data_IF_368118777312
#
_entry.id   IF_368118777312
#
_cell.length_a   1.000
_cell.length_b   1.000
_cell.length_c   1.000
_cell.angle_alpha   90.00
_cell.angle_beta   90.00
_cell.angle_gamma   90.00
#
_symmetry.space_group_name_H-M   'P 1'
#
loop_
_entity.id
_entity.type
_entity.pdbx_description
1 polymer ?
#
# COMPACT_ATOMS: atom_id res chain seq x y z
N UNK A 1 36.19 -11.80 -60.59
CA UNK A 1 34.22 -11.84 -59.94
C UNK A 1 34.30 -11.62 -58.60
N UNK A 2 34.07 -10.87 -57.70
CA UNK A 2 33.29 -10.83 -57.27
C UNK A 2 32.05 -12.06 -56.52
N UNK A 3 31.43 -11.76 -55.40
CA UNK A 3 30.96 -10.71 -54.26
C UNK A 3 29.60 -10.94 -54.40
N UNK A 4 29.25 -11.39 -52.65
CA UNK A 4 27.50 -11.99 -52.09
C UNK A 4 27.96 -12.95 -51.39
N UNK A 5 27.75 -12.99 -49.96
CA UNK A 5 27.31 -11.82 -49.11
C UNK A 5 26.03 -12.61 -48.31
N UNK A 6 25.91 -12.49 -46.76
CA UNK A 6 25.14 -12.82 -46.22
C UNK A 6 24.37 -13.96 -45.86
N UNK A 7 23.82 -14.99 -44.59
CA UNK A 7 23.65 -14.06 -43.30
C UNK A 7 23.58 -14.56 -42.17
N UNK A 8 24.47 -14.31 -41.22
CA UNK A 8 23.76 -14.76 -40.47
C UNK A 8 22.31 -14.69 -39.58
N UNK A 9 22.34 -16.11 -39.12
CA UNK A 9 20.87 -16.52 -38.76
C UNK A 9 21.29 -16.34 -37.10
N UNK A 10 20.91 -14.78 -37.16
CA UNK A 10 21.11 -14.68 -35.34
C UNK A 10 19.99 -15.21 -34.34
N UNK A 11 20.59 -15.41 -33.62
CA UNK A 11 19.85 -16.21 -32.14
C UNK A 11 19.29 -14.66 -31.72
N UNK A 12 18.35 -13.79 -32.28
CA UNK A 12 17.76 -12.92 -31.40
C UNK A 12 16.34 -13.36 -30.48
N UNK A 13 16.85 -14.36 -29.88
CA UNK A 13 15.58 -14.75 -28.82
C UNK A 13 15.67 -13.26 -27.73
N UNK A 14 14.51 -12.17 -28.26
CA UNK A 14 14.48 -10.74 -27.63
C UNK A 14 14.37 -11.39 -25.88
N UNK A 15 15.50 -11.07 -25.54
CA UNK A 15 15.73 -11.09 -24.14
C UNK A 15 14.78 -9.84 -23.64
N UNK A 16 13.71 -9.79 -23.68
CA UNK A 16 13.10 -8.44 -22.72
C UNK A 16 13.47 -8.24 -21.43
N UNK A 17 14.40 -7.68 -20.96
CA UNK A 17 15.60 -7.66 -20.17
C UNK A 17 14.45 -7.76 -18.82
N UNK A 18 14.96 -8.81 -18.07
CA UNK A 18 14.36 -8.77 -16.96
C UNK A 18 13.82 -8.18 -15.87
N UNK A 19 12.99 -7.02 -15.88
CA UNK A 19 13.30 -5.55 -15.29
C UNK A 19 13.31 -5.63 -13.51
N UNK A 20 14.48 -5.56 -13.01
CA UNK A 20 14.96 -5.69 -11.93
C UNK A 20 13.94 -5.64 -11.00
N UNK A 21 13.57 -6.82 -10.21
CA UNK A 21 12.71 -7.07 -9.52
C UNK A 21 12.39 -5.63 -7.85
N UNK A 22 12.02 -4.45 -8.01
CA UNK A 22 12.00 -3.55 -7.50
C UNK A 22 12.24 -3.94 -5.89
N UNK A 23 13.14 -3.90 -4.83
CA UNK A 23 13.14 -4.46 -3.41
C UNK A 23 12.20 -3.39 -2.84
N UNK A 24 10.55 -3.85 -3.11
CA UNK A 24 9.79 -3.31 -1.90
C UNK A 24 10.60 -2.40 -0.88
N UNK A 25 9.53 -1.33 -0.25
CA UNK A 25 10.17 -0.44 0.99
C UNK A 25 9.20 -0.96 2.23
N UNK A 26 9.82 -1.91 3.17
CA UNK A 26 8.97 -2.55 4.06
C UNK A 26 8.95 -1.35 5.45
N UNK A 27 7.88 -1.25 6.19
CA UNK A 27 7.76 -0.34 7.13
C UNK A 27 6.61 -0.82 8.25
N UNK A 28 7.28 -1.55 9.35
CA UNK A 28 5.96 -1.97 10.40
C UNK A 28 5.94 -0.55 11.35
N UNK A 29 4.44 -0.58 11.25
CA UNK A 29 3.75 0.75 12.51
C UNK A 29 3.09 -0.22 13.75
N UNK A 30 2.89 0.52 14.38
CA UNK A 30 2.53 0.30 15.52
C UNK A 30 0.44 0.10 15.33
N UNK A 31 -0.11 -0.77 15.65
CA UNK A 31 -1.67 -0.84 15.18
C UNK A 31 -2.40 -1.61 16.89
N UNK A 32 -2.40 -1.46 17.45
CA UNK A 32 -3.41 -2.06 18.71
C UNK A 32 -4.77 -2.22 18.11
N UNK A 33 -5.42 -3.53 18.31
CA UNK A 33 -6.82 -3.62 17.33
C UNK A 33 -8.10 -3.94 18.71
N UNK A 34 -7.26 -4.03 19.93
CA UNK A 34 -7.96 -4.12 21.50
C UNK A 34 -8.52 -2.63 21.13
N UNK A 35 -7.44 -1.14 20.76
CA UNK A 35 -7.92 0.22 21.06
C UNK A 35 -8.09 0.86 19.69
N UNK A 36 -9.68 1.35 19.33
CA UNK A 36 -9.90 2.06 18.15
C UNK A 36 -9.77 3.26 18.19
N UNK A 37 -8.91 3.80 19.01
CA UNK A 37 -8.17 5.56 19.27
C UNK A 37 -6.84 5.12 18.44
N UNK A 38 -6.16 3.55 18.51
CA UNK A 38 -4.77 3.35 18.26
C UNK A 38 -5.08 2.77 16.37
N UNK A 39 -6.34 2.15 16.30
CA UNK A 39 -6.71 1.70 14.39
C UNK A 39 -6.69 3.34 14.09
N UNK A 40 -7.47 4.04 14.40
CA UNK A 40 -7.47 5.77 13.87
C UNK A 40 -5.88 6.52 13.49
N UNK A 41 -5.03 6.53 15.00
CA UNK A 41 -4.00 6.67 14.46
C UNK A 41 -2.75 6.27 13.54
N UNK A 42 -2.82 4.61 13.46
CA UNK A 42 -2.43 3.94 12.55
C UNK A 42 -3.08 4.60 11.12
N UNK A 43 -4.20 4.52 10.64
CA UNK A 43 -4.67 5.03 9.58
C UNK A 43 -4.62 6.32 9.06
N UNK A 44 -4.35 7.46 10.55
CA UNK A 44 -3.74 8.99 9.57
C UNK A 44 -2.69 8.51 9.19
N UNK A 45 -1.89 8.12 10.19
CA UNK A 45 -0.50 8.04 10.06
C UNK A 45 0.26 6.77 9.09
N UNK A 46 -0.34 6.79 8.08
CA UNK A 46 -0.74 5.82 6.45
C UNK A 46 -0.36 6.39 5.72
N UNK A 47 -1.76 7.04 5.35
CA UNK A 47 -2.26 7.87 4.79
C UNK A 47 -1.45 9.21 4.75
N UNK A 48 -0.92 10.12 6.05
CA UNK A 48 -0.38 11.11 5.76
C UNK A 48 1.23 10.78 5.09
N UNK A 49 1.54 9.57 5.53
CA UNK A 49 2.86 9.34 5.45
C UNK A 49 3.04 8.79 3.22
N UNK A 50 1.69 8.32 2.83
CA UNK A 50 1.38 8.26 1.65
C UNK A 50 1.19 9.49 0.82
N UNK A 51 0.61 10.64 1.49
CA UNK A 51 0.62 11.87 0.66
C UNK A 51 2.57 12.22 0.56
N UNK A 52 3.02 12.26 1.58
CA UNK A 52 4.11 12.98 1.41
C UNK A 52 4.94 12.28 0.77
N UNK A 53 4.49 10.84 0.49
CA UNK A 53 5.50 9.86 -0.90
C UNK A 53 4.98 10.46 -2.37
N UNK A 54 3.72 11.08 -2.24
CA UNK A 54 2.89 11.34 -3.16
C UNK A 54 3.11 13.16 -3.82
N UNK A 55 4.21 13.68 -3.00
CA UNK A 55 4.52 14.89 -3.09
C UNK A 55 4.27 15.82 -2.45
N UNK A 56 3.08 15.88 -1.49
CA UNK A 56 2.44 16.76 -0.51
C UNK A 56 2.56 16.69 0.84
N UNK A 57 3.49 18.39 0.67
CA UNK A 57 4.22 18.99 2.26
C UNK A 57 3.29 18.68 2.67
N UNK A 58 3.85 18.63 4.48
CA UNK A 58 3.18 18.56 5.53
C UNK A 58 2.89 19.78 5.55
N UNK A 59 1.10 19.60 6.32
CA UNK A 59 0.19 20.88 6.84
C UNK A 59 0.83 20.92 8.35
N UNK A 60 1.77 21.85 8.36
CA UNK A 60 1.82 21.99 9.81
C UNK A 60 0.49 22.75 10.47
N UNK A 61 0.93 22.50 12.21
CA UNK A 61 -0.37 22.87 12.89
C UNK A 61 -0.36 24.19 13.42
N UNK A 62 -1.44 24.95 12.64
CA UNK A 62 -2.27 25.76 13.98
C UNK A 62 -3.22 26.43 12.34
N UNK A 63 -4.74 25.94 14.13
CA UNK A 63 -5.73 27.19 13.97
C UNK A 63 -6.40 27.38 12.88
N UNK A 64 -7.19 26.87 11.91
CA UNK A 64 -8.50 27.26 10.98
C UNK A 64 -9.11 26.27 10.02
N UNK A 65 -10.03 25.70 9.49
CA UNK A 65 -10.05 25.27 8.36
C UNK A 65 -10.87 26.03 7.29
N UNK A 66 -10.37 26.66 6.46
CA UNK A 66 -10.49 27.32 5.33
C UNK A 66 -9.52 26.79 3.77
N UNK A 67 -10.70 26.37 3.05
CA UNK A 67 -9.70 26.16 1.60
C UNK A 67 -8.90 24.30 1.70
N UNK A 68 -9.81 23.79 1.45
CA UNK A 68 -9.63 22.03 0.50
C UNK A 68 -8.60 22.47 -0.37
N UNK A 69 -7.14 22.34 0.07
CA UNK A 69 -6.03 21.73 -0.78
C UNK A 69 -6.70 19.72 -1.04
N UNK A 70 -6.87 19.33 -1.56
CA UNK A 70 -7.40 17.78 -2.25
C UNK A 70 -6.47 17.81 -2.83
N UNK A 71 -5.47 16.97 -2.12
CA UNK A 71 -4.46 16.38 -2.94
C UNK A 71 -5.18 14.88 -2.24
N UNK A 72 -4.63 13.73 -4.01
CA UNK A 72 -5.44 12.63 -4.31
C UNK A 72 -4.84 11.90 -2.77
N UNK A 73 -5.99 10.98 -2.44
CA UNK A 73 -5.78 10.25 -1.36
C UNK A 73 -4.36 9.22 -1.78
N UNK A 74 -3.67 8.76 -1.14
CA UNK A 74 -2.51 7.66 -0.76
C UNK A 74 -3.34 6.49 -1.66
N UNK A 75 -2.47 6.01 -2.80
CA UNK A 75 -2.92 4.58 -3.43
C UNK A 75 -2.80 3.22 -2.29
N UNK A 76 -3.29 2.47 -2.33
CA UNK A 76 -3.22 0.95 -1.47
C UNK A 76 -3.94 0.10 -2.65
N UNK A 77 -3.50 -0.79 -2.21
CA UNK A 77 -3.89 -2.13 -3.29
C UNK A 77 -4.20 -3.18 -2.70
N UNK A 78 -3.76 -3.58 -1.63
CA UNK A 78 -3.61 -4.84 -0.82
C UNK A 78 -3.81 -4.44 0.48
N UNK A 79 -5.44 -4.82 1.41
CA UNK A 79 -5.80 -4.77 2.73
C UNK A 79 -6.02 -6.25 3.23
N UNK A 80 -4.76 -6.85 4.06
CA UNK A 80 -4.86 -8.24 4.89
C UNK A 80 -5.29 -7.47 6.47
N UNK A 81 -6.45 -8.15 6.43
CA UNK A 81 -6.99 -8.14 7.63
C UNK A 81 -6.38 -9.65 8.46
N UNK A 82 -5.37 -9.71 8.74
CA UNK A 82 -4.91 -10.94 8.79
C UNK A 82 -4.63 -10.95 10.84
N UNK A 83 -4.42 -10.23 11.26
CA UNK A 83 -4.36 -10.56 12.68
C UNK A 83 -5.51 -10.79 13.51
N UNK A 84 -5.53 -11.87 14.82
CA UNK A 84 -6.44 -12.28 15.59
C UNK A 84 -5.81 -12.79 16.55
N UNK A 85 -6.54 -13.42 17.55
CA UNK A 85 -6.33 -13.63 18.51
C UNK A 85 -7.28 -15.15 18.95
N UNK A 86 -6.51 -15.95 19.62
CA UNK A 86 -7.83 -17.40 19.50
C UNK A 86 -6.58 -18.24 20.79
N UNK A 87 -7.22 -18.93 21.43
CA UNK A 87 -8.61 -18.11 22.30
C UNK A 87 -8.35 -16.88 23.14
N UNK A 88 -9.74 -16.04 22.89
CA UNK A 88 -9.76 -14.58 23.90
C UNK A 88 -9.56 -15.10 24.99
N UNK A 89 -8.99 -14.87 26.42
CA UNK A 89 -9.11 -15.31 27.30
C UNK A 89 -10.65 -14.15 28.12
N UNK A 90 -11.45 -15.24 28.70
CA UNK A 90 -12.44 -15.27 29.29
C UNK A 90 -12.84 -13.51 30.00
N UNK A 91 -13.96 -12.87 29.69
CA UNK A 91 -13.75 -11.56 30.61
C UNK A 91 -12.78 -10.11 30.07
N UNK A 92 -11.83 -10.87 29.16
CA UNK A 92 -10.69 -9.19 28.89
C UNK A 92 -11.73 -8.53 27.64
N UNK A 93 -11.45 -7.52 27.58
CA UNK A 93 -12.46 -5.89 26.93
C UNK A 93 -11.62 -5.42 25.88
N UNK A 94 -11.42 -4.87 25.21
CA UNK A 94 -11.12 -3.99 24.31
C UNK A 94 -11.23 -2.47 24.86
N UNK A 95 -10.41 -1.49 25.04
CA UNK A 95 -10.51 0.32 25.35
C UNK A 95 -11.93 0.64 25.16
N UNK A 96 -12.64 0.20 24.67
CA UNK A 96 -13.90 0.50 24.04
C UNK A 96 -15.29 -0.35 25.24
N UNK A 97 -14.61 -1.29 25.44
CA UNK A 97 -15.45 -2.39 26.60
C UNK A 97 -15.98 -3.18 26.25
N UNK A 98 -15.99 -3.93 24.30
CA UNK A 98 -16.64 -5.06 23.60
C UNK A 98 -15.80 -6.12 24.11
N UNK A 99 -16.35 -7.34 24.01
CA UNK A 99 -15.41 -8.75 24.16
C UNK A 99 -14.03 -8.77 23.06
N UNK A 100 -13.30 -9.11 23.25
CA UNK A 100 -12.00 -9.08 22.99
C UNK A 100 -11.52 -9.73 21.56
N UNK A 101 -12.45 -10.95 21.38
CA UNK A 101 -12.31 -11.42 20.42
C UNK A 101 -13.04 -10.62 19.14
N UNK A 102 -14.49 -10.44 19.34
CA UNK A 102 -15.44 -9.39 18.95
C UNK A 102 -14.95 -8.33 18.38
N UNK A 103 -14.07 -7.50 19.38
CA UNK A 103 -13.82 -6.28 19.43
C UNK A 103 -12.35 -6.27 18.37
N UNK A 104 -11.54 -7.13 18.98
CA UNK A 104 -9.96 -6.72 17.89
C UNK A 104 -10.03 -7.86 16.72
N UNK A 105 -11.01 -8.76 16.59
CA UNK A 105 -11.06 -9.42 15.03
C UNK A 105 -12.27 -9.13 14.33
N UNK A 106 -13.24 -8.12 14.66
CA UNK A 106 -14.16 -7.99 13.73
C UNK A 106 -14.54 -6.25 13.55
N UNK A 107 -14.87 -5.71 14.78
CA UNK A 107 -15.07 -4.47 14.57
C UNK A 107 -13.63 -3.47 14.21
N UNK A 108 -12.56 -4.06 15.21
CA UNK A 108 -11.07 -3.10 14.74
C UNK A 108 -11.04 -3.01 13.11
N UNK A 109 -11.02 -4.46 12.57
CA UNK A 109 -11.01 -4.77 11.29
C UNK A 109 -11.94 -4.18 10.26
N UNK A 110 -13.20 -4.05 10.28
CA UNK A 110 -13.87 -3.22 9.79
C UNK A 110 -13.78 -1.87 9.79
N UNK A 111 -13.50 -1.12 11.07
CA UNK A 111 -13.55 0.12 11.01
C UNK A 111 -12.08 0.65 10.60
N UNK A 112 -11.05 0.04 10.81
CA UNK A 112 -9.46 0.05 10.00
C UNK A 112 -10.31 -0.19 8.55
N UNK A 113 -10.73 -0.99 7.59
CA UNK A 113 -11.02 -1.28 6.40
C UNK A 113 -11.67 0.66 6.39
N UNK A 114 -12.45 0.53 6.77
CA UNK A 114 -13.37 1.74 6.48
C UNK A 114 -12.54 3.33 6.35
N UNK A 115 -11.41 3.68 7.19
CA UNK A 115 -10.56 4.58 7.22
C UNK A 115 -10.05 4.33 5.91
N UNK A 116 -9.09 3.19 6.19
CA UNK A 116 -8.68 2.76 4.64
C UNK A 116 -9.57 3.07 3.35
N UNK A 117 -10.57 2.61 3.04
CA UNK A 117 -11.42 2.80 1.59
C UNK A 117 -11.54 3.69 0.94
N UNK A 118 -10.81 5.03 1.13
CA UNK A 118 -11.01 6.42 -0.14
C UNK A 118 -9.13 5.60 -0.74
N UNK A 119 -8.34 5.24 -0.12
CA UNK A 119 -7.12 4.47 -0.42
C UNK A 119 -7.19 3.56 -1.28
N UNK A 120 -7.86 2.67 -0.62
CA UNK A 120 -8.33 1.37 -1.78
C UNK A 120 -8.93 1.48 -2.89
N UNK A 121 -10.00 2.13 -3.10
CA UNK A 121 -10.99 2.88 -4.36
C UNK A 121 -9.38 3.93 -5.20
N UNK A 122 -8.78 4.42 -4.68
CA UNK A 122 -7.66 5.22 -5.41
C UNK A 122 -6.45 4.02 -6.27
N UNK A 123 -6.19 3.11 -5.30
CA UNK A 123 -5.25 2.13 -5.78
C UNK A 123 -6.15 1.22 -6.47
N UNK A 124 -7.14 0.68 -6.48
CA UNK A 124 -7.74 0.29 -7.67
C UNK A 124 -8.09 0.55 -8.93
N UNK A 125 -8.80 1.74 -8.74
CA UNK A 125 -8.67 2.92 -10.15
C UNK A 125 -7.41 2.99 -11.03
N UNK A 126 -6.67 3.39 -9.88
CA UNK A 126 -5.03 2.70 -10.90
C UNK A 126 -4.93 1.91 -11.76
N UNK A 127 -4.95 0.82 -10.74
CA UNK A 127 -5.00 -0.79 -11.74
C UNK A 127 -5.79 -1.36 -12.67
N UNK A 128 -6.66 -0.74 -12.91
CA UNK A 128 -7.82 -0.49 -13.75
C UNK A 128 -7.54 -0.04 -15.04
N UNK A 129 -6.72 1.76 -14.47
CA UNK A 129 -5.90 2.95 -15.73
C UNK A 129 -5.08 1.94 -16.12
N UNK A 130 -4.10 1.60 -15.67
CA UNK A 130 -3.15 0.88 -16.08
C UNK A 130 -3.29 -0.36 -16.80
N UNK A 131 -4.38 -1.14 -16.87
CA UNK A 131 -5.03 -2.51 -17.36
C UNK A 131 -5.59 -1.44 -18.64
N UNK A 132 -6.02 -0.75 -18.62
CA UNK A 132 -6.87 -0.32 -20.10
C UNK A 132 -5.79 0.48 -21.25
N UNK A 133 -4.71 0.79 -20.63
CA UNK A 133 -3.72 1.82 -21.15
C UNK A 133 -3.19 0.21 -21.54
N UNK A 134 -2.39 -0.60 -20.98
CA UNK A 134 -2.00 -2.13 -21.55
C UNK A 134 -2.89 -2.24 -22.85
N UNK A 135 -3.78 -2.56 -22.66
CA UNK A 135 -4.82 -3.00 -23.68
C UNK A 135 -5.14 -1.76 -25.06
N UNK A 136 -4.77 -0.45 -24.35
CA UNK A 136 -4.63 -0.05 -25.87
C UNK A 136 -3.56 0.31 -26.54
N UNK A 137 -2.35 0.38 -25.78
CA UNK A 137 -0.90 -0.37 -26.58
C UNK A 137 -0.84 -1.59 -27.21
N UNK A 138 -1.50 -2.54 -26.85
CA UNK A 138 -1.46 -3.78 -27.63
C UNK A 138 -2.58 -3.74 -27.97
N UNK A 139 -3.33 -2.73 -28.68
CA UNK A 139 -4.22 -2.82 -30.34
C UNK A 139 -3.33 -1.89 -30.92
N UNK A 140 -2.39 -0.46 -30.96
CA UNK A 140 -1.74 -0.44 -31.49
C UNK A 140 -0.55 -0.66 -32.29
N UNK A 141 -0.29 -1.22 -33.01
CA UNK A 141 0.74 -1.42 -33.86
C UNK A 141 1.67 -0.33 -34.38
N UNK A 142 2.82 -0.46 -33.23
CA UNK A 142 3.73 -0.32 -33.20
C UNK A 142 4.15 1.76 -33.21
N UNK A 143 4.26 2.61 -32.24
CA UNK A 143 5.04 3.79 -32.46
C UNK A 143 4.75 4.26 -30.94
N UNK A 144 6.08 4.26 -30.47
CA UNK A 144 6.22 5.44 -29.90
C UNK A 144 5.50 6.49 -28.51
N UNK A 145 6.18 5.67 -27.39
CA UNK A 145 6.65 6.68 -26.27
C UNK A 145 5.71 7.80 -25.50
N UNK A 146 5.42 7.18 -24.13
CA UNK A 146 4.69 7.86 -23.03
C UNK A 146 5.08 7.56 -22.03
N UNK A 147 6.07 7.58 -20.96
CA UNK A 147 5.98 6.98 -19.59
C UNK A 147 5.30 7.43 -18.56
N UNK A 148 4.20 7.36 -18.27
CA UNK A 148 4.01 7.48 -16.98
C UNK A 148 4.44 7.65 -15.99
N UNK A 149 5.39 8.27 -15.54
CA UNK A 149 6.35 7.91 -14.30
C UNK A 149 5.32 7.83 -13.01
N UNK A 150 4.46 7.06 -12.88
CA UNK A 150 4.16 6.59 -11.47
C UNK A 150 4.80 5.86 -10.46
N UNK A 151 5.09 5.98 -9.39
CA UNK A 151 5.76 5.23 -8.10
C UNK A 151 5.24 3.41 -8.80
N UNK A 152 5.18 2.72 -9.64
CA UNK A 152 4.68 1.42 -9.68
C UNK A 152 4.91 0.53 -8.77
N UNK A 153 4.86 0.72 -7.80
CA UNK A 153 4.95 -0.36 -6.62
C UNK A 153 3.67 -0.58 -6.27
N UNK A 154 3.08 -1.82 -5.65
CA UNK A 154 2.19 -1.75 -5.39
C UNK A 154 1.96 -1.76 -4.30
N UNK A 155 1.49 -0.86 -3.34
CA UNK A 155 1.68 -0.80 -1.75
C UNK A 155 0.48 -1.65 -1.19
N UNK A 156 0.73 -1.95 0.03
CA UNK A 156 0.20 -3.23 0.66
C UNK A 156 0.42 -3.31 2.11
N UNK A 157 -0.60 -3.10 3.17
CA UNK A 157 -1.24 -3.00 4.39
C UNK A 157 -1.44 -4.57 4.74
N UNK A 158 -0.90 -5.49 5.89
CA UNK A 158 -1.08 -6.37 6.51
C UNK A 158 -1.09 -5.58 8.01
N UNK A 159 -2.11 -6.21 8.25
CA UNK A 159 -2.13 -6.41 10.09
C UNK A 159 -1.08 -8.14 10.73
N UNK A 160 -0.62 -7.82 12.13
CA UNK A 160 -0.53 -9.20 12.07
C UNK A 160 -0.31 -9.14 13.83
N UNK A 161 -0.26 -9.89 14.46
CA UNK A 161 -0.93 -10.05 16.09
C UNK A 161 1.05 -10.16 16.26
N UNK A 162 1.59 -9.56 17.14
CA UNK A 162 2.67 -9.62 17.98
C UNK A 162 2.21 -10.15 19.01
N UNK A 163 2.75 -11.35 19.69
CA UNK A 163 2.41 -11.65 20.72
C UNK A 163 2.78 -11.04 22.27
N UNK A 164 1.95 -10.99 22.94
CA UNK A 164 2.04 -9.92 24.58
C UNK A 164 3.20 -10.71 25.07
N UNK A 165 4.19 -10.11 25.08
CA UNK A 165 6.29 -10.40 26.00
C UNK A 165 6.40 -9.33 26.14
N UNK A 166 5.52 -8.37 26.58
CA UNK A 166 5.84 -7.39 27.70
C UNK A 166 7.37 -6.68 27.13
N UNK A 167 7.45 -6.53 25.69
CA UNK A 167 8.43 -6.02 24.61
C UNK A 167 7.69 -4.55 24.02
N UNK A 168 8.09 -3.46 24.83
CA UNK A 168 7.27 -2.39 23.53
C UNK A 168 7.89 -2.29 22.30
N UNK A 169 6.93 -2.29 21.49
CA UNK A 169 6.89 -2.43 19.82
C UNK A 169 8.40 -1.13 19.50
N UNK A 170 9.49 -1.70 19.39
CA UNK A 170 10.73 -0.90 18.82
C UNK A 170 10.68 -0.40 17.46
N UNK A 171 10.36 0.68 17.40
CA UNK A 171 10.03 1.27 16.17
C UNK A 171 11.01 1.61 15.03
N UNK A 172 12.65 1.19 15.34
CA UNK A 172 14.08 1.36 15.57
C UNK A 172 14.09 0.72 13.89
N UNK A 173 13.28 0.20 13.48
CA UNK A 173 13.53 -0.52 11.84
C UNK A 173 12.79 0.36 10.69
N UNK A 174 12.89 1.41 10.79
CA UNK A 174 12.28 2.74 10.47
C UNK A 174 13.39 3.53 9.84
N UNK A 175 14.73 3.01 9.67
CA UNK A 175 15.63 3.98 9.33
C UNK A 175 16.20 3.82 8.15
N UNK A 176 16.98 4.20 7.47
CA UNK A 176 17.59 3.88 5.66
C UNK A 176 18.15 3.03 5.80
#
# INVERSE_FOLDING_TARGET
>A
EGGRGGGAGGGGGASTPLRAARVGHVSAMECDLSDLASVRAFATAFLARGAAAAGGAPAATSSSPSSSSSSPPPRLHILVNNAGIFPAKAGMRTAQGYEMGWGAMALAHHYLTRLLMPALVAGGNELAAAEAAAAAAAGEGGGGGGGGGGDGAARVVTTASFGHNGGRFDAALSSP
#
